data_IF_971175917441
#
_entry.id   IF_971175917441
#
_cell.length_a   1.000
_cell.length_b   1.000
_cell.length_c   1.000
_cell.angle_alpha   90.00
_cell.angle_beta   90.00
_cell.angle_gamma   90.00
#
_symmetry.space_group_name_H-M   'P 1'
#
loop_
_entity.id
_entity.type
_entity.pdbx_description
1 polymer ?
#
# COMPACT_ATOMS: atom_id res chain seq x y z
N UNK A 1 -0.11 -12.90 11.96
CA UNK A 1 -0.04 -12.70 10.90
C UNK A 1 0.99 -11.69 11.30
N UNK A 2 1.89 -10.42 10.24
CA UNK A 2 2.86 -9.84 10.84
C UNK A 2 2.64 -9.18 11.83
N UNK A 3 1.74 -8.18 12.04
CA UNK A 3 1.58 -7.46 13.19
C UNK A 3 1.75 -8.08 14.51
N UNK A 4 1.48 -9.80 14.62
CA UNK A 4 1.20 -10.46 16.00
C UNK A 4 3.04 -10.78 16.28
N UNK A 5 3.80 -10.85 14.99
CA UNK A 5 5.02 -10.85 14.90
C UNK A 5 6.07 -10.31 15.56
N UNK A 6 5.39 -8.58 15.24
CA UNK A 6 6.02 -7.22 15.60
C UNK A 6 5.35 -7.51 17.10
N UNK A 7 4.31 -7.59 17.89
CA UNK A 7 3.62 -7.60 19.19
C UNK A 7 4.29 -8.53 19.86
N UNK A 8 4.95 -9.33 19.34
CA UNK A 8 4.91 -10.25 20.20
C UNK A 8 5.66 -10.42 21.95
N UNK A 9 6.55 -9.07 21.65
CA UNK A 9 7.09 -9.13 23.25
C UNK A 9 6.62 -8.05 24.38
N UNK A 10 5.29 -7.47 23.44
CA UNK A 10 4.48 -6.28 24.62
C UNK A 10 3.23 -6.76 24.83
N UNK A 11 2.75 -7.28 23.50
CA UNK A 11 0.64 -7.94 23.63
C UNK A 11 0.92 -9.13 23.29
N UNK A 12 1.48 -10.05 24.06
CA UNK A 12 0.88 -12.00 23.05
C UNK A 12 -0.43 -11.97 23.41
N UNK A 13 -1.31 -12.01 22.16
CA UNK A 13 -2.28 -12.23 21.63
C UNK A 13 -2.15 -14.22 21.29
N UNK A 14 -3.50 -15.00 21.47
CA UNK A 14 -3.82 -16.41 21.12
C UNK A 14 -4.53 -15.79 19.76
N UNK A 15 -4.05 -16.06 18.64
CA UNK A 15 -4.87 -16.15 17.52
C UNK A 15 -5.92 -17.43 17.32
N UNK A 16 -6.97 -17.51 17.51
CA UNK A 16 -7.54 -19.06 17.60
C UNK A 16 -8.17 -19.24 15.96
N UNK A 17 -8.02 -18.38 15.56
CA UNK A 17 -8.68 -18.40 13.91
C UNK A 17 -7.67 -17.25 13.43
N UNK A 18 -7.28 -17.99 12.20
CA UNK A 18 -6.23 -16.90 11.14
C UNK A 18 -7.18 -17.36 9.75
N UNK A 19 -7.91 -16.16 9.36
CA UNK A 19 -8.79 -16.29 8.53
C UNK A 19 -8.65 -15.82 6.63
N UNK A 20 -7.37 -15.41 6.78
CA UNK A 20 -6.21 -14.75 6.02
C UNK A 20 -5.05 -15.40 6.23
N UNK A 21 -5.18 -16.36 5.94
CA UNK A 21 -3.28 -17.03 5.86
C UNK A 21 -2.44 -16.48 4.63
N UNK A 22 -3.09 -15.74 4.04
CA UNK A 22 -2.29 -14.49 2.78
C UNK A 22 -2.86 -13.05 3.17
N UNK A 23 -2.30 -12.10 3.28
CA UNK A 23 -2.35 -11.01 3.87
C UNK A 23 -2.88 -10.02 2.16
N UNK A 24 -3.62 -9.58 1.38
CA UNK A 24 -4.53 -9.32 0.56
C UNK A 24 -3.55 -7.77 -0.57
N UNK A 25 -2.81 -7.41 0.47
CA UNK A 25 -2.38 -5.97 0.70
C UNK A 25 -1.33 -5.92 -0.49
N UNK A 26 -1.67 -5.06 -1.05
CA UNK A 26 -1.17 -4.54 -2.59
C UNK A 26 -0.68 -3.18 -2.58
N UNK A 27 0.18 -2.66 -3.45
CA UNK A 27 0.43 -1.14 -3.86
C UNK A 27 0.00 -1.03 -5.47
N UNK A 28 -0.68 0.30 -5.65
CA UNK A 28 -1.82 0.18 -6.64
C UNK A 28 -0.97 1.91 -7.16
N UNK A 29 -1.36 1.78 -8.42
CA UNK A 29 -0.74 3.26 -9.39
C UNK A 29 -1.74 3.70 -10.54
N UNK A 30 -1.68 4.69 -11.00
CA UNK A 30 -1.94 5.04 -12.43
C UNK A 30 -0.95 4.84 -13.77
N UNK A 31 -1.40 3.30 -14.23
CA UNK A 31 -0.55 3.12 -14.98
C UNK A 31 -0.13 3.83 -16.49
N UNK A 32 -1.11 4.38 -16.43
CA UNK A 32 -1.11 5.97 -17.63
C UNK A 32 0.14 6.86 -17.06
N UNK A 33 0.39 6.77 -15.77
CA UNK A 33 1.52 7.62 -14.83
C UNK A 33 2.90 7.35 -14.88
N UNK A 34 2.63 5.64 -14.43
CA UNK A 34 4.26 4.75 -14.04
C UNK A 34 3.68 3.43 -14.59
N UNK A 35 5.10 2.57 -14.76
CA UNK A 35 4.92 1.46 -14.87
C UNK A 35 6.14 1.06 -14.23
N UNK A 36 6.02 -0.15 -13.11
CA UNK A 36 6.81 -0.82 -12.27
C UNK A 36 6.95 -2.11 -12.20
N UNK A 37 7.45 -2.33 -12.40
CA UNK A 37 8.09 -3.69 -12.47
C UNK A 37 8.45 -4.58 -11.03
N UNK A 38 9.08 -3.73 -10.03
CA UNK A 38 9.75 -3.74 -8.52
C UNK A 38 9.19 -2.96 -7.85
N UNK A 39 9.02 -3.03 -6.25
CA UNK A 39 9.32 -1.67 -5.79
C UNK A 39 10.86 -1.05 -5.77
N UNK A 40 12.20 -1.31 -6.60
CA UNK A 40 12.74 -0.59 -6.41
C UNK A 40 12.76 0.67 -7.57
N UNK A 41 12.04 0.30 -8.57
CA UNK A 41 11.33 1.11 -9.73
C UNK A 41 9.98 2.30 -8.73
N UNK A 42 9.34 1.96 -8.24
CA UNK A 42 9.14 2.87 -7.35
C UNK A 42 9.99 4.20 -6.89
N UNK A 43 11.03 3.17 -6.02
CA UNK A 43 12.01 4.36 -5.65
C UNK A 43 12.72 5.05 -6.83
N UNK A 44 13.03 4.73 -7.86
CA UNK A 44 13.70 5.16 -8.47
C UNK A 44 13.16 6.37 -9.15
N UNK A 45 11.31 6.19 -9.52
CA UNK A 45 10.66 7.31 -9.76
C UNK A 45 10.67 8.20 -8.94
N UNK A 46 10.80 8.54 -7.87
CA UNK A 46 10.43 9.40 -7.30
C UNK A 46 9.03 9.52 -6.43
N UNK A 47 8.28 8.35 -6.69
CA UNK A 47 6.94 8.55 -6.62
C UNK A 47 7.07 8.53 -4.75
N UNK A 48 5.72 9.10 -4.44
CA UNK A 48 5.39 8.91 -3.06
C UNK A 48 4.36 7.76 -2.97
N UNK A 49 4.76 7.08 -1.74
CA UNK A 49 4.36 5.85 -1.24
C UNK A 49 3.13 5.74 -0.37
N UNK A 50 1.82 6.52 -0.09
CA UNK A 50 0.76 6.42 0.34
C UNK A 50 0.57 5.30 1.24
N UNK A 51 0.23 5.04 2.46
CA UNK A 51 0.17 3.80 2.98
C UNK A 51 -0.24 4.05 4.78
N UNK A 52 -0.61 3.50 5.56
CA UNK A 52 -1.23 3.31 6.67
C UNK A 52 -0.30 3.34 7.59
N UNK A 53 -0.19 3.91 8.70
CA UNK A 53 0.91 4.37 9.54
C UNK A 53 1.32 2.83 10.38
N UNK A 54 2.32 2.57 10.43
CA UNK A 54 2.66 1.46 11.02
C UNK A 54 2.74 0.14 10.08
N UNK A 55 2.46 0.05 8.92
CA UNK A 55 3.05 -0.60 7.80
C UNK A 55 4.07 -1.42 7.77
N UNK A 56 4.36 -2.89 8.49
CA UNK A 56 5.42 -3.14 8.06
C UNK A 56 6.46 -3.29 6.95
N UNK A 57 6.00 -3.66 6.01
CA UNK A 57 6.19 -3.77 4.62
C UNK A 57 7.06 -2.87 4.42
N UNK A 58 7.04 -1.62 4.68
CA UNK A 58 7.27 0.23 4.30
C UNK A 58 8.61 -0.32 5.41
N UNK A 59 8.72 -0.67 6.16
CA UNK A 59 10.32 -0.44 7.48
C UNK A 59 11.11 -1.56 6.25
N UNK A 60 10.43 -2.82 5.85
CA UNK A 60 11.27 -3.59 4.60
C UNK A 60 11.68 -2.93 3.54
N UNK A 61 10.74 -2.01 3.46
CA UNK A 61 11.42 -1.17 1.59
C UNK A 61 12.60 -0.43 2.03
N UNK A 62 12.10 0.16 3.26
CA UNK A 62 13.25 1.28 3.56
C UNK A 62 14.57 0.72 3.83
N UNK A 63 14.50 -0.30 4.57
CA UNK A 63 15.32 -0.90 5.29
C UNK A 63 16.46 -1.81 3.82
N UNK A 64 15.85 -2.03 2.91
CA UNK A 64 16.42 -2.59 1.35
C UNK A 64 17.25 -1.10 0.76
N UNK A 65 16.83 -0.14 0.82
CA UNK A 65 16.50 1.16 0.55
C UNK A 65 16.16 1.09 -1.18
N UNK A 66 14.61 0.34 -1.25
CA UNK A 66 14.03 0.61 -2.43
C UNK A 66 13.44 1.81 -2.60
N UNK A 67 12.83 2.02 -1.31
CA UNK A 67 12.63 3.74 -1.32
C UNK A 67 13.10 4.36 -0.32
N UNK A 68 12.43 5.86 -0.21
CA UNK A 68 13.10 6.31 0.82
C UNK A 68 12.38 7.12 1.97
N UNK A 69 12.90 7.43 3.18
CA UNK A 69 12.01 8.23 4.27
C UNK A 69 11.60 9.40 3.44
N UNK A 70 11.93 10.26 2.28
CA UNK A 70 11.17 11.15 1.73
C UNK A 70 9.70 10.69 1.07
N UNK A 71 10.12 10.11 0.52
CA UNK A 71 8.96 8.87 -0.45
C UNK A 71 8.02 8.38 0.04
N UNK A 72 7.76 8.01 1.46
CA UNK A 72 6.75 7.59 2.22
C UNK A 72 5.90 8.23 2.80
N UNK A 73 4.75 8.20 2.61
CA UNK A 73 3.82 9.32 3.50
C UNK A 73 2.98 7.96 3.99
N UNK A 74 2.69 8.15 5.55
CA UNK A 74 1.89 7.21 6.46
C UNK A 74 0.26 7.95 6.85
N UNK A 75 0.60 8.80 6.00
CA UNK A 75 -1.06 9.77 6.30
C UNK A 75 -2.22 8.79 5.63
N UNK A 76 -2.36 7.88 5.02
CA UNK A 76 -3.58 7.36 4.17
C UNK A 76 -4.12 6.95 5.13
N UNK A 77 -5.51 7.64 5.18
CA UNK A 77 -7.28 7.46 6.07
C UNK A 77 -7.96 6.15 5.08
N UNK A 78 -7.29 5.71 4.33
CA UNK A 78 -8.62 4.56 3.72
C UNK A 78 -9.34 5.22 2.59
N UNK A 79 -9.27 6.32 2.48
CA UNK A 79 -9.83 6.70 0.99
C UNK A 79 -9.21 6.45 0.15
N UNK A 80 -10.16 7.08 -0.77
CA UNK A 80 -9.38 6.69 -2.66
C UNK A 80 -8.98 8.82 -2.87
N UNK A 81 -9.06 9.23 -1.61
CA UNK A 81 -9.85 11.08 -2.50
C UNK A 81 -8.21 11.56 -2.85
N UNK A 82 -7.37 10.92 -2.14
CA UNK A 82 -5.72 11.59 -2.10
C UNK A 82 -5.08 10.63 -4.02
N UNK A 83 -5.61 10.03 -3.95
CA UNK A 83 -5.23 9.23 -5.14
C UNK A 83 -5.60 9.37 -6.18
N UNK A 84 -6.94 9.91 -6.31
CA UNK A 84 -7.65 10.28 -7.53
C UNK A 84 -7.66 12.25 -7.64
N UNK A 85 -7.32 12.53 -6.45
CA UNK A 85 -6.92 13.90 -6.90
C UNK A 85 -5.43 14.14 -7.16
N UNK A 86 -4.88 13.55 -7.02
CA UNK A 86 -3.10 13.43 -7.36
C UNK A 86 -2.89 13.04 -8.80
N UNK A 87 -3.64 11.89 -8.51
CA UNK A 87 -2.93 11.02 -9.76
C UNK A 87 -1.75 10.54 -10.06
N UNK A 88 -0.91 10.75 -9.43
CA UNK A 88 0.60 10.55 -9.45
C UNK A 88 1.34 9.71 -7.73
N UNK A 89 0.26 9.20 -7.19
CA UNK A 89 1.10 8.36 -6.59
C UNK A 89 0.59 7.21 -6.18
N UNK A 90 1.43 6.18 -5.14
CA UNK A 90 1.51 4.80 -5.37
C UNK A 90 0.62 4.91 -4.20
N UNK A 91 -0.48 4.45 -3.87
CA UNK A 91 -1.19 3.91 -2.84
C UNK A 91 -1.31 2.59 -2.48
N UNK A 92 -1.45 2.28 -0.75
CA UNK A 92 -1.61 0.96 -0.22
C UNK A 92 -3.45 0.61 -0.50
N UNK A 93 -3.12 -0.62 -0.73
CA UNK A 93 -4.58 -1.33 -0.65
C UNK A 93 -5.07 -2.78 -0.54
N UNK A 94 -5.76 -3.13 -0.77
CA UNK A 94 -6.20 -4.57 -0.83
C UNK A 94 -6.72 -4.95 -2.22
N UNK A 95 -6.32 -6.37 -3.10
CA UNK A 95 -6.37 -7.11 -3.85
C UNK A 95 -7.82 -7.21 -3.79
N UNK A 96 -8.46 -7.65 -2.87
CA UNK A 96 -9.68 -8.35 -2.94
C UNK A 96 -10.87 -7.11 -3.06
N UNK A 97 -10.34 -6.08 -3.45
CA UNK A 97 -11.31 -5.11 -3.91
C UNK A 97 -11.08 -4.04 -4.56
N UNK A 98 -10.51 -3.41 -3.93
CA UNK A 98 -10.09 -1.85 -4.62
C UNK A 98 -9.38 -1.79 -5.99
N UNK A 99 -8.93 -2.40 -6.68
CA UNK A 99 -9.05 -2.55 -8.27
C UNK A 99 -10.28 -2.61 -9.31
N UNK A 100 -11.10 -3.35 -8.40
CA UNK A 100 -12.37 -3.68 -9.13
C UNK A 100 -13.34 -2.10 -8.67
N UNK A 101 -13.17 -1.36 -7.82
CA UNK A 101 -13.57 -0.23 -7.06
C UNK A 101 -13.21 0.73 -8.17
N UNK A 102 -12.36 1.00 -8.04
CA UNK A 102 -11.27 1.76 -8.81
C UNK A 102 -11.95 2.14 -10.47
N UNK A 103 -11.64 0.75 -10.78
CA UNK A 103 -12.15 0.98 -12.12
C UNK A 103 -13.48 0.87 -12.46
N UNK A 104 -14.85 0.42 -11.78
CA UNK A 104 -16.05 0.42 -11.54
C UNK A 104 -16.84 0.94 -11.05
N UNK A 105 -16.70 1.68 -9.65
CA UNK A 105 -17.59 2.67 -8.50
C UNK A 105 -16.80 3.70 -8.22
N UNK A 106 -16.02 4.06 -8.40
CA UNK A 106 -15.43 5.32 -8.29
C UNK A 106 -15.37 6.03 -9.86
N UNK A 107 -16.31 7.09 -10.13
CA UNK A 107 -16.72 7.72 -11.28
C UNK A 107 -15.82 8.35 -11.54
N UNK A 108 -15.25 8.94 -10.84
CA UNK A 108 -13.98 10.24 -10.79
C UNK A 108 -12.64 9.67 -11.07
N UNK A 109 -12.69 8.59 -10.75
CA UNK A 109 -11.54 7.34 -11.71
C UNK A 109 -12.14 6.63 -13.04
N UNK A 110 -12.76 6.00 -12.71
CA UNK A 110 -13.59 5.07 -14.16
C UNK A 110 -12.30 4.13 -14.82
N UNK A 111 -11.40 3.76 -14.10
CA UNK A 111 -9.86 2.95 -15.24
C UNK A 111 -9.12 2.26 -14.21
N UNK A 112 -8.62 1.69 -14.67
CA UNK A 112 -7.69 0.06 -14.13
C UNK A 112 -6.71 1.42 -13.74
N UNK A 113 -6.29 0.72 -12.30
CA UNK A 113 -5.32 0.74 -11.27
C UNK A 113 -3.79 -0.39 -11.42
#
# INVERSE_FOLDING_TARGET
TDEQVRLSASQPTIGIVAPRDKNPQIVMWDPAVYSFDSFADIGASGATLLYFEGATYIDYLLGKGWVTEDQVDASYDGSPARFIAEGNLVQQGFASAEPYQYQNEFEDWGKPV
#
